data_IF_076663735357
#
_entry.id   IF_076663735357
#
_cell.length_a   1.000
_cell.length_b   1.000
_cell.length_c   1.000
_cell.angle_alpha   90.00
_cell.angle_beta   90.00
_cell.angle_gamma   90.00
#
_symmetry.space_group_name_H-M   'P 1'
#
loop_
_entity.id
_entity.type
_entity.pdbx_description
1 polymer ?
#
# COMPACT_ATOMS: atom_id res chain seq x y z
N UNK A 1 10.19 -0.66 4.10
CA UNK A 1 8.98 -0.55 3.81
C UNK A 1 8.25 -1.42 4.63
N UNK A 2 7.99 -0.55 5.87
CA UNK A 2 7.52 -0.41 7.04
C UNK A 2 6.13 -0.75 7.68
N UNK A 3 5.61 0.32 7.22
CA UNK A 3 4.50 1.50 7.73
C UNK A 3 3.04 0.68 7.19
N UNK A 4 3.07 -0.05 6.43
CA UNK A 4 1.61 -0.52 5.72
C UNK A 4 1.34 -2.06 6.35
N UNK A 5 2.24 -2.66 6.05
CA UNK A 5 2.39 -4.21 6.82
C UNK A 5 1.55 -4.43 7.92
N UNK A 6 1.97 -3.26 9.32
CA UNK A 6 1.65 -3.07 10.48
C UNK A 6 0.11 -3.19 10.40
N UNK A 7 -0.41 -2.43 9.35
CA UNK A 7 -2.05 -2.00 9.80
C UNK A 7 -2.37 -3.34 9.26
N UNK A 8 -2.04 -3.90 7.94
CA UNK A 8 -2.64 -5.07 7.08
C UNK A 8 -1.35 -6.48 7.15
N UNK A 9 -1.14 -7.16 8.28
CA UNK A 9 0.30 -8.26 8.17
C UNK A 9 -0.35 -8.93 7.01
N UNK A 10 -1.72 -9.30 6.46
CA UNK A 10 -2.08 -10.02 5.40
C UNK A 10 -2.39 -9.52 4.39
N UNK A 11 -1.82 -9.87 3.11
CA UNK A 11 -2.35 -9.32 1.94
C UNK A 11 -4.07 -9.43 1.53
N UNK A 12 -4.52 -10.38 2.67
CA UNK A 12 -5.84 -11.01 2.69
C UNK A 12 -7.32 -10.42 3.41
N UNK A 13 -6.43 -10.04 4.26
CA UNK A 13 -7.41 -8.49 5.11
C UNK A 13 -7.38 -7.28 4.50
N UNK A 14 -6.04 -6.90 3.82
CA UNK A 14 -6.28 -5.36 2.91
C UNK A 14 -7.43 -5.97 1.90
N UNK A 15 -7.37 -7.02 1.55
CA UNK A 15 -8.27 -7.64 0.01
C UNK A 15 -9.93 -7.01 0.84
N UNK A 16 -9.72 -7.41 1.91
CA UNK A 16 -11.15 -8.15 2.54
C UNK A 16 -11.51 -6.32 2.98
N UNK A 17 -10.63 -5.39 3.05
CA UNK A 17 -11.23 -3.97 3.80
C UNK A 17 -11.02 -3.42 2.74
N UNK A 18 -10.61 -3.26 2.09
CA UNK A 18 -11.24 -2.78 0.04
C UNK A 18 -12.11 -3.30 -0.48
N UNK A 19 -12.88 -4.52 -0.04
CA UNK A 19 -13.34 -5.19 -1.05
C UNK A 19 -13.14 -5.93 -2.33
N UNK A 20 -12.03 -5.75 -2.23
CA UNK A 20 -11.20 -6.17 -3.71
C UNK A 20 -11.11 -7.70 -3.56
N UNK A 21 -10.93 -8.56 -4.92
CA UNK A 21 -10.45 -9.85 -4.82
C UNK A 21 -8.46 -10.14 -4.52
N UNK A 22 -8.58 -10.96 -4.02
CA UNK A 22 -6.78 -11.50 -3.37
C UNK A 22 -6.48 -11.47 -4.37
N UNK A 23 -7.09 -11.32 -5.35
CA UNK A 23 -5.90 -11.83 -6.73
C UNK A 23 -5.35 -10.38 -7.20
N UNK A 24 -6.94 -9.67 -7.16
CA UNK A 24 -5.96 -7.75 -7.14
C UNK A 24 -4.87 -7.40 -6.49
N UNK A 25 -4.87 -7.43 -5.37
CA UNK A 25 -4.04 -7.49 -4.38
C UNK A 25 -2.46 -8.03 -4.85
N UNK A 26 -2.58 -9.74 -4.89
CA UNK A 26 -1.56 -10.14 -5.51
C UNK A 26 -0.51 -9.58 -6.87
N UNK A 27 -1.48 -9.08 -7.48
CA UNK A 27 -1.14 -8.69 -9.19
C UNK A 27 -0.39 -7.17 -8.22
N UNK A 28 -0.97 -6.92 -7.15
CA UNK A 28 0.03 -5.45 -6.74
C UNK A 28 0.98 -5.55 -6.20
N UNK A 29 1.18 -6.99 -5.73
CA UNK A 29 2.83 -7.11 -4.59
C UNK A 29 3.46 -7.64 -5.70
N UNK A 30 2.88 -8.42 -6.60
CA UNK A 30 4.01 -8.63 -8.19
C UNK A 30 4.58 -8.13 -8.86
N UNK A 31 3.65 -7.04 -8.70
CA UNK A 31 3.80 -5.11 -9.77
C UNK A 31 4.66 -4.75 -8.63
N UNK A 32 4.89 -4.95 -7.20
CA UNK A 32 5.99 -3.94 -6.29
C UNK A 32 5.10 -2.65 -6.18
N UNK A 33 4.08 -2.81 -6.63
CA UNK A 33 3.11 -1.36 -6.51
C UNK A 33 1.86 -1.60 -6.40
N UNK A 34 1.32 -0.65 -5.80
CA UNK A 34 -0.25 -0.16 -5.51
C UNK A 34 -0.30 0.91 -6.42
N UNK A 35 -1.22 0.92 -7.26
CA UNK A 35 -1.68 1.52 -7.97
C UNK A 35 -2.48 3.01 -7.24
N UNK A 36 -2.41 4.57 -7.64
CA UNK A 36 -2.52 5.32 -6.90
C UNK A 36 -3.96 6.39 -6.38
N UNK A 37 -4.93 5.62 -7.54
CA UNK A 37 -6.57 5.32 -7.57
C UNK A 37 -7.13 4.50 -6.11
N UNK A 38 -6.19 3.87 -5.68
CA UNK A 38 -6.48 2.77 -4.42
C UNK A 38 -6.24 3.77 -3.01
N UNK A 39 -5.46 4.99 -2.96
CA UNK A 39 -4.84 5.45 -2.01
C UNK A 39 -5.80 6.02 -1.08
N UNK A 40 -7.28 6.34 -1.81
CA UNK A 40 -8.07 7.65 -0.74
C UNK A 40 -8.94 5.78 0.01
N UNK A 41 -8.99 4.39 -0.61
CA UNK A 41 -9.87 3.64 -0.02
C UNK A 41 -8.94 2.65 0.86
N UNK A 42 -7.09 3.08 0.50
CA UNK A 42 -6.49 2.43 1.90
C UNK A 42 -6.46 3.19 3.10
N UNK A 43 -6.82 5.03 3.23
CA UNK A 43 -6.65 6.02 3.96
C UNK A 43 -7.97 5.58 4.59
N UNK A 44 -8.95 4.92 4.17
CA UNK A 44 -10.40 5.16 4.44
C UNK A 44 -10.44 3.60 5.30
N UNK A 45 -9.56 2.52 4.88
CA UNK A 45 -9.83 1.44 5.49
C UNK A 45 -8.46 1.30 7.00
N UNK A 46 -7.75 2.25 6.63
CA UNK A 46 -6.83 2.35 7.88
C UNK A 46 -7.80 3.23 8.87
N UNK A 47 -8.71 4.16 8.38
CA UNK A 47 -9.51 4.77 9.53
C UNK A 47 -10.20 4.03 10.05
N UNK A 48 -10.50 2.96 9.90
CA UNK A 48 -11.81 2.38 10.12
C UNK A 48 -11.55 1.34 11.04
N UNK A 49 -9.90 1.06 10.93
CA UNK A 49 -9.25 0.35 12.00
C UNK A 49 -8.37 0.67 13.30
N UNK A 50 -8.36 2.14 12.90
CA UNK A 50 -8.08 3.29 13.95
C UNK A 50 -6.61 3.83 13.71
N UNK A 51 -6.28 3.41 12.48
CA UNK A 51 -4.56 3.65 12.38
C UNK A 51 -4.67 5.27 11.41
N UNK A 52 -3.67 6.47 11.51
CA UNK A 52 -3.89 7.56 10.75
C UNK A 52 -3.00 6.58 9.46
N UNK A 53 -3.56 6.34 8.40
CA UNK A 53 -2.96 6.78 7.36
C UNK A 53 -3.04 7.51 6.10
N UNK A 54 -1.85 8.52 5.82
CA UNK A 54 -2.25 9.94 5.07
C UNK A 54 -1.35 9.57 3.44
N UNK A 55 -1.79 10.57 2.58
CA UNK A 55 -1.85 10.44 1.28
C UNK A 55 -0.16 10.82 0.82
N UNK A 56 0.37 11.71 2.22
CA UNK A 56 1.70 11.64 2.39
C UNK A 56 2.63 11.17 2.56
N UNK A 57 2.39 9.70 3.68
CA UNK A 57 3.32 8.79 3.95
C UNK A 57 2.74 7.72 2.62
N UNK A 58 1.75 7.26 2.19
CA UNK A 58 1.82 6.70 0.84
C UNK A 58 2.87 7.55 -0.50
N UNK A 59 2.55 8.32 -0.76
CA UNK A 59 3.27 9.12 -1.77
C UNK A 59 5.06 8.95 -0.95
N UNK A 60 5.52 9.35 0.24
CA UNK A 60 6.98 8.69 0.41
C UNK A 60 7.16 7.48 0.49
N UNK A 61 6.47 6.58 0.42
CA UNK A 61 6.39 5.12 0.26
C UNK A 61 6.63 4.52 -0.78
N UNK A 62 6.40 5.73 -1.79
CA UNK A 62 5.98 4.75 -3.25
C UNK A 62 7.70 5.82 -3.81
N UNK A 63 7.95 6.46 -3.47
CA UNK A 63 9.17 7.68 -4.02
C UNK A 63 10.26 7.01 -3.47
N UNK A 64 10.31 6.73 -2.36
CA UNK A 64 11.31 5.82 -1.85
C UNK A 64 11.71 4.49 -2.70
N UNK A 65 10.56 3.75 -3.26
CA UNK A 65 11.18 2.79 -4.09
C UNK A 65 11.10 2.76 -5.47
N UNK A 66 10.85 4.28 -5.92
CA UNK A 66 11.77 4.92 -7.49
C UNK A 66 12.92 4.98 -7.18
N UNK A 67 13.55 5.13 -6.21
CA UNK A 67 14.72 5.51 -5.93
C UNK A 67 15.64 3.97 -5.92
N UNK A 68 15.42 3.19 -7.07
CA UNK A 68 16.49 2.14 -7.20
C UNK A 68 17.89 2.63 -7.16
N UNK A 69 19.13 1.96 -6.07
CA UNK A 69 20.73 1.91 -6.37
C UNK A 69 21.23 2.14 -7.12
N UNK A 70 20.64 2.46 -8.85
CA UNK A 70 21.29 2.36 -10.26
C UNK A 70 22.04 3.07 -11.13
N UNK A 71 21.11 4.05 -10.18
CA UNK A 71 20.87 6.06 -11.06
C UNK A 71 21.93 6.79 -10.40
N UNK A 72 22.89 6.27 -9.72
CA UNK A 72 24.15 6.51 -8.94
C UNK A 72 25.08 5.93 -9.37
N UNK A 73 25.93 5.40 -10.18
CA UNK A 73 26.84 5.03 -11.40
C UNK A 73 27.45 6.29 -11.83
#
# INVERSE_FOLDING_TARGET
MTHIFHIWPKMADLAADLGLSYQTVAAWKRRGRIPAEYDLSLIEAANRKGCSLTLDVLAHARAVRKRSPEDAA
#
